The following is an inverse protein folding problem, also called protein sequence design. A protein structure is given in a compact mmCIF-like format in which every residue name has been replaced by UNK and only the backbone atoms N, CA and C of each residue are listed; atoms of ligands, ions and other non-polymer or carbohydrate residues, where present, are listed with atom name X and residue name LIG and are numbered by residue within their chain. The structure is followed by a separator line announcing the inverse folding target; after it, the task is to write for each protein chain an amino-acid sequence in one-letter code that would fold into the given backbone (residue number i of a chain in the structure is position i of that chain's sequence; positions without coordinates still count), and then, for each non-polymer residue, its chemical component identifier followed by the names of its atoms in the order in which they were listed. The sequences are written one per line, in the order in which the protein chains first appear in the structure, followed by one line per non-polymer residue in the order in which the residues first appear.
data_IF_881612310619
#
_entry.id   IF_881612310619
#
_cell.length_a   1.000
_cell.length_b   1.000
_cell.length_c   1.000
_cell.angle_alpha   90.00
_cell.angle_beta   90.00
_cell.angle_gamma   90.00
#
_symmetry.space_group_name_H-M   'P 1'
#
loop_
_entity.id
_entity.type
_entity.pdbx_description
1 polymer ?
#
# COMPACT_ATOMS: atom_id res chain seq x y z
N UNK A 1 27.40 -13.36 31.14
CA UNK A 1 27.85 -12.32 30.44
C UNK A 1 27.30 -12.63 29.10
N UNK A 2 26.28 -11.48 28.77
CA UNK A 2 25.79 -10.67 27.72
C UNK A 2 26.51 -10.92 26.76
N UNK A 3 26.47 -10.81 25.14
CA UNK A 3 26.54 -10.99 23.96
C UNK A 3 26.97 -9.35 23.66
N UNK A 4 25.75 -8.44 24.22
CA UNK A 4 26.15 -7.15 23.98
C UNK A 4 27.32 -6.57 25.26
N UNK A 5 27.29 -7.20 26.20
CA UNK A 5 28.49 -6.73 27.40
C UNK A 5 29.68 -7.00 26.49
N UNK A 6 29.56 -8.10 26.08
CA UNK A 6 30.98 -8.59 25.51
C UNK A 6 31.03 -7.99 24.08
N UNK A 7 30.44 -7.40 23.34
CA UNK A 7 31.00 -6.29 22.31
C UNK A 7 31.28 -5.25 22.96
N UNK A 8 30.74 -4.36 24.04
CA UNK A 8 31.16 -3.43 24.49
C UNK A 8 32.30 -3.74 25.36
N UNK A 9 33.12 -4.84 25.91
CA UNK A 9 34.12 -4.95 26.03
C UNK A 9 35.47 -4.98 24.81
N UNK A 10 34.83 -4.66 23.51
CA UNK A 10 35.87 -4.63 22.42
C UNK A 10 36.31 -5.77 21.58
N UNK A 11 34.76 -6.75 22.06
CA UNK A 11 35.28 -7.87 21.07
C UNK A 11 34.24 -7.58 19.70
N UNK A 12 34.78 -7.84 18.39
CA UNK A 12 34.46 -8.07 17.22
C UNK A 12 33.15 -8.19 17.03
N UNK A 13 31.71 -7.62 16.34
CA UNK A 13 31.05 -8.33 16.08
C UNK A 13 30.96 -9.47 15.44
N UNK A 14 32.36 -9.84 14.84
CA UNK A 14 32.68 -10.87 13.46
C UNK A 14 32.93 -12.41 14.67
N UNK A 15 33.77 -12.19 15.62
CA UNK A 15 34.23 -12.77 16.48
C UNK A 15 32.74 -13.11 17.25
N UNK A 16 32.39 -12.20 17.85
CA UNK A 16 30.86 -12.83 18.77
C UNK A 16 30.36 -13.65 17.75
N UNK A 17 30.28 -13.62 16.65
CA UNK A 17 28.77 -13.69 15.52
C UNK A 17 29.44 -15.74 15.40
N UNK A 18 30.79 -16.19 15.33
CA UNK A 18 31.04 -16.99 14.94
C UNK A 18 31.16 -18.46 16.28
N UNK A 19 31.75 -17.51 17.54
CA UNK A 19 31.71 -17.62 18.91
C UNK A 19 29.72 -18.43 18.98
N UNK A 20 28.95 -17.67 18.70
CA UNK A 20 27.63 -18.25 19.38
C UNK A 20 26.80 -18.34 18.21
N UNK A 21 27.60 -18.97 17.04
CA UNK A 21 26.97 -19.55 15.75
C UNK A 21 25.95 -18.78 15.31
N UNK A 22 25.74 -17.42 15.11
CA UNK A 22 25.32 -16.41 14.67
C UNK A 22 25.66 -16.04 13.15
N UNK A 23 24.49 -16.88 12.24
CA UNK A 23 24.87 -16.77 11.10
C UNK A 23 25.28 -15.28 10.40
N UNK A 24 24.78 -14.13 11.22
CA UNK A 24 24.82 -12.78 10.41
C UNK A 24 25.13 -11.58 11.59
N UNK A 25 26.58 -11.39 11.58
CA UNK A 25 27.09 -10.22 12.55
C UNK A 25 26.09 -9.23 12.91
N UNK A 26 25.35 -8.90 11.74
CA UNK A 26 24.31 -7.50 11.76
C UNK A 26 23.37 -8.18 12.75
N UNK A 27 23.26 -9.23 13.48
CA UNK A 27 22.24 -9.69 13.96
C UNK A 27 22.70 -9.15 15.28
N UNK A 28 24.18 -9.02 15.74
CA UNK A 28 24.93 -8.69 17.38
C UNK A 28 24.56 -7.13 17.65
N UNK A 29 25.22 -6.13 15.47
CA UNK A 29 25.22 -4.65 15.97
C UNK A 29 23.88 -4.10 16.10
N UNK A 30 22.64 -5.36 15.80
CA UNK A 30 21.30 -4.66 15.82
C UNK A 30 20.99 -4.72 17.42
N UNK A 31 21.20 -5.72 18.04
CA UNK A 31 21.25 -6.02 19.81
C UNK A 31 21.46 -5.06 20.12
N UNK A 32 23.22 -4.46 20.01
CA UNK A 32 23.80 -3.92 20.75
C UNK A 32 23.12 -2.19 20.59
N UNK A 33 22.59 -1.65 19.18
CA UNK A 33 21.71 -0.34 18.94
C UNK A 33 20.32 -0.49 19.83
N UNK A 34 19.78 -1.70 19.74
CA UNK A 34 18.80 -2.07 20.47
C UNK A 34 18.80 -1.50 22.08
N UNK A 35 20.18 -2.48 22.61
CA UNK A 35 20.05 -2.14 24.22
C UNK A 35 20.91 -0.91 24.27
N UNK A 36 21.94 0.53 23.44
CA UNK A 36 22.25 1.27 23.89
C UNK A 36 21.00 2.55 23.77
N UNK A 37 19.98 1.98 23.03
CA UNK A 37 18.45 3.21 22.69
C UNK A 37 17.72 2.98 23.94
N UNK A 38 17.23 1.41 24.70
CA UNK A 38 15.81 0.99 25.11
C UNK A 38 16.53 0.38 26.32
N UNK A 39 17.86 0.06 26.46
CA UNK A 39 18.63 -0.66 27.66
C UNK A 39 18.03 -2.07 27.45
N UNK A 40 17.66 -2.76 28.58
CA UNK A 40 17.62 -4.15 28.60
C UNK A 40 16.17 -4.59 28.03
N UNK A 41 14.96 -3.50 28.17
CA UNK A 41 13.84 -3.83 27.40
C UNK A 41 14.02 -3.78 26.02
N UNK A 42 15.56 -3.66 25.22
CA UNK A 42 15.51 -3.61 24.11
C UNK A 42 15.88 -5.06 23.28
N UNK A 43 16.03 -5.74 24.42
CA UNK A 43 16.82 -6.92 24.27
C UNK A 43 15.16 -8.20 25.04
N UNK A 44 14.75 -7.49 25.49
CA UNK A 44 13.23 -8.43 25.71
C UNK A 44 12.58 -9.49 24.41
N UNK A 45 12.24 -10.31 24.08
CA UNK A 45 11.77 -10.98 23.13
C UNK A 45 10.06 -10.49 22.87
N UNK A 46 9.70 -9.94 21.59
CA UNK A 46 8.53 -9.15 21.34
C UNK A 46 7.40 -10.45 20.90
N UNK A 47 6.08 -10.53 21.34
CA UNK A 47 5.02 -11.48 21.34
C UNK A 47 5.23 -11.44 20.13
N UNK A 48 5.01 -12.41 19.41
CA UNK A 48 5.31 -13.00 17.99
C UNK A 48 3.65 -12.44 17.15
N UNK A 49 2.67 -11.87 18.59
CA UNK A 49 1.57 -11.98 18.07
C UNK A 49 1.04 -10.32 18.37
N UNK A 50 1.89 -9.62 18.23
CA UNK A 50 1.76 -8.08 18.40
C UNK A 50 0.94 -7.61 17.71
N UNK A 51 -0.45 -6.89 17.96
CA UNK A 51 -1.04 -5.99 17.21
C UNK A 51 -0.58 -4.93 17.61
N UNK A 52 -0.82 -4.36 16.37
CA UNK A 52 -0.41 -2.47 16.27
C UNK A 52 -1.99 -1.59 16.31
N UNK A 53 -2.39 -0.53 16.62
CA UNK A 53 -3.28 0.42 16.38
C UNK A 53 -2.82 0.96 15.21
N UNK A 54 -4.22 1.16 14.47
CA UNK A 54 -3.98 1.58 13.24
C UNK A 54 -3.69 3.59 13.73
N UNK A 55 -3.82 4.29 14.84
CA UNK A 55 -3.08 5.20 15.17
C UNK A 55 -1.70 5.40 15.15
N UNK A 56 -1.55 4.34 15.66
CA UNK A 56 -0.03 3.84 15.77
C UNK A 56 0.60 4.00 14.76
N UNK A 57 -0.06 2.83 13.64
CA UNK A 57 0.61 2.84 12.43
C UNK A 57 0.63 4.22 11.63
N UNK A 58 -0.04 4.93 11.95
CA UNK A 58 -0.45 6.16 11.49
C UNK A 58 1.08 7.15 11.37
N UNK A 59 1.20 6.88 12.66
CA UNK A 59 2.11 8.19 13.54
C UNK A 59 3.50 7.34 12.58
N UNK A 60 3.80 5.76 12.70
CA UNK A 60 5.20 5.31 12.36
C UNK A 60 4.97 6.17 10.82
N UNK A 61 4.58 5.93 9.92
CA UNK A 61 4.40 6.37 8.47
C UNK A 61 4.23 7.76 8.58
N UNK A 62 3.85 8.55 9.19
CA UNK A 62 3.85 10.16 9.03
C UNK A 62 5.81 10.28 9.65
N UNK A 63 5.91 9.80 10.42
CA UNK A 63 7.07 9.94 11.19
C UNK A 63 8.28 9.80 9.95
N UNK A 64 8.01 8.57 9.53
CA UNK A 64 8.95 8.57 8.34
C UNK A 64 9.35 9.27 7.30
N UNK A 65 7.94 9.49 7.02
CA UNK A 65 7.68 10.59 5.80
C UNK A 65 8.19 12.32 6.10
N UNK A 66 8.31 12.86 7.28
CA UNK A 66 8.81 13.76 8.35
C UNK A 66 10.07 13.77 7.90
N UNK A 67 10.87 12.95 8.51
CA UNK A 67 12.24 12.59 8.61
C UNK A 67 13.11 11.84 7.73
N UNK A 68 12.40 10.87 6.38
CA UNK A 68 12.63 10.90 5.26
C UNK A 68 14.05 9.87 5.87
N UNK A 69 13.15 9.23 6.80
CA UNK A 69 13.91 7.80 7.09
C UNK A 69 13.98 6.77 6.72
N UNK A 70 15.25 5.76 6.87
CA UNK A 70 14.60 4.25 6.19
C UNK A 70 13.93 3.62 6.66
N UNK A 71 13.37 2.72 6.25
CA UNK A 71 12.66 1.10 7.18
C UNK A 71 13.67 0.68 8.05
N UNK A 72 15.09 0.75 8.46
CA UNK A 72 15.72 0.11 9.54
C UNK A 72 15.60 0.88 10.94
N UNK A 73 15.78 2.15 10.37
CA UNK A 73 16.07 3.54 11.24
C UNK A 73 14.87 3.86 12.12
N UNK A 74 13.50 3.83 11.42
CA UNK A 74 12.15 4.10 11.74
C UNK A 74 11.86 2.95 12.42
N UNK A 75 12.45 1.72 12.20
CA UNK A 75 11.85 -0.19 12.99
C UNK A 75 12.85 0.39 14.32
N UNK A 76 14.27 1.04 14.08
CA UNK A 76 14.85 1.42 15.66
C UNK A 76 13.97 2.35 16.31
N UNK A 77 13.64 3.33 15.94
CA UNK A 77 13.25 4.48 16.19
C UNK A 77 11.36 4.07 17.15
N UNK A 78 11.03 3.30 16.66
CA UNK A 78 9.74 2.80 17.12
C UNK A 78 9.62 1.74 18.05
N UNK A 79 11.07 1.31 18.10
CA UNK A 79 11.27 -0.49 18.39
C UNK A 79 10.57 -1.46 18.15
N UNK A 80 10.62 -1.45 16.78
CA UNK A 80 9.39 -2.36 15.76
C UNK A 80 10.23 -3.79 15.51
N UNK A 81 9.75 -4.65 15.83
CA UNK A 81 10.93 -6.16 15.71
C UNK A 81 11.24 -6.15 14.14
N UNK A 82 10.41 -5.79 12.68
CA UNK A 82 11.41 -5.61 11.64
C UNK A 82 11.31 -4.65 10.99
N UNK A 83 11.73 -4.17 10.05
CA UNK A 83 11.65 -3.18 9.53
C UNK A 83 10.82 -3.47 7.84
N UNK A 84 10.17 -5.10 7.62
CA UNK A 84 9.74 -5.38 6.52
C UNK A 84 8.22 -4.64 7.13
N UNK A 85 7.72 -4.94 8.38
CA UNK A 85 6.64 -4.84 9.24
C UNK A 85 6.04 -3.20 9.21
N UNK A 86 7.04 -2.53 8.38
CA UNK A 86 6.99 -0.97 7.99
C UNK A 86 6.64 -0.45 6.54
N UNK A 87 7.04 -1.59 6.13
CA UNK A 87 6.76 -1.68 4.34
C UNK A 87 5.44 -1.96 4.25
N UNK A 88 5.25 -3.49 4.99
CA UNK A 88 3.84 -3.67 4.89
C UNK A 88 2.79 -2.78 4.85
N UNK A 89 3.22 -1.69 6.03
CA UNK A 89 1.71 -1.23 6.52
C UNK A 89 1.51 -0.09 5.19
N UNK A 90 2.69 0.71 4.90
CA UNK A 90 3.21 1.22 3.70
C UNK A 90 2.24 1.25 2.36
N UNK A 91 2.64 -0.43 2.03
CA UNK A 91 2.10 -0.95 1.08
C UNK A 91 0.65 -0.90 1.02
N UNK A 92 0.05 -1.35 2.13
CA UNK A 92 -1.41 -1.02 2.68
C UNK A 92 -2.18 0.08 2.39
N UNK A 93 -1.54 1.53 2.70
CA UNK A 93 -2.33 2.48 3.23
C UNK A 93 -1.70 3.26 1.35
N UNK A 94 -0.94 2.34 0.67
CA UNK A 94 -1.23 2.85 -0.35
C UNK A 94 -2.33 2.44 -1.69
N UNK A 95 -2.78 0.93 -1.27
CA UNK A 95 -3.84 0.39 -1.81
C UNK A 95 -5.02 0.66 -1.45
N UNK A 96 -5.03 1.17 -0.12
CA UNK A 96 -6.69 0.66 0.49
C UNK A 96 -6.95 2.06 1.44
N UNK A 97 -5.37 3.03 1.50
CA UNK A 97 -5.84 4.22 2.44
C UNK A 97 -5.67 3.77 3.86
N UNK A 98 -6.47 4.37 4.46
CA UNK A 98 -6.43 4.19 5.94
C UNK A 98 -7.26 3.34 6.73
N UNK A 99 -8.50 2.50 5.58
CA UNK A 99 -9.25 1.18 5.96
C UNK A 99 -8.14 0.40 5.49
N UNK A 100 -7.13 0.35 5.10
CA UNK A 100 -6.05 -0.95 4.99
C UNK A 100 -4.81 -0.78 6.17
N UNK A 101 -5.32 0.17 6.45
CA UNK A 101 -4.22 -0.06 8.12
C UNK A 101 -5.12 -0.47 9.22
N UNK A 102 -6.66 -0.25 9.43
CA UNK A 102 -7.47 -1.04 10.26
C UNK A 102 -7.27 -2.68 10.20
N UNK A 103 -6.66 -3.04 9.58
CA UNK A 103 -7.06 -4.58 9.21
C UNK A 103 -6.23 -5.45 10.44
N UNK A 104 -6.85 -5.92 11.13
CA UNK A 104 -6.40 -6.53 12.70
C UNK A 104 -5.32 -7.93 11.85
N UNK A 105 -4.42 -8.36 12.44
CA UNK A 105 -3.60 -9.63 12.37
C UNK A 105 -4.55 -11.00 12.06
N UNK A 106 -4.77 -11.62 11.13
CA UNK A 106 -5.14 -12.73 11.01
C UNK A 106 -5.94 -12.89 9.81
N UNK A 107 -6.19 -14.06 8.92
CA UNK A 107 -7.44 -13.82 8.23
C UNK A 107 -8.76 -14.18 8.51
N UNK A 108 -9.50 -13.03 7.87
CA UNK A 108 -10.43 -12.92 8.31
C UNK A 108 -11.13 -14.49 8.08
N UNK A 109 -11.80 -15.11 9.21
CA UNK A 109 -12.59 -16.52 8.83
C UNK A 109 -13.77 -16.64 8.13
N UNK A 110 -13.98 -15.83 7.18
CA UNK A 110 -14.66 -15.97 6.25
C UNK A 110 -14.33 -16.59 5.36
N UNK A 111 -14.70 -17.68 5.78
CA UNK A 111 -14.87 -19.25 4.91
C UNK A 111 -16.16 -18.37 3.89
N UNK A 112 -15.24 -17.78 2.90
CA UNK A 112 -15.67 -17.45 1.70
C UNK A 112 -15.27 -18.77 0.96
N UNK A 113 -15.51 -20.03 0.63
CA UNK A 113 -15.39 -21.14 0.07
C UNK A 113 -14.63 -20.65 -1.39
N UNK A 114 -13.31 -20.91 -1.14
CA UNK A 114 -12.30 -20.84 -1.99
C UNK A 114 -12.64 -20.70 -3.37
N UNK A 115 -13.29 -19.68 -3.61
CA UNK A 115 -13.34 -19.58 -4.97
C UNK A 115 -12.42 -19.45 -5.83
N UNK A 116 -11.80 -20.86 -6.33
CA UNK A 116 -10.49 -21.03 -7.12
C UNK A 116 -10.58 -19.92 -7.99
N UNK A 117 -9.51 -18.57 -8.31
CA UNK A 117 -9.43 -17.68 -9.10
C UNK A 117 -9.06 -18.74 -10.54
N UNK A 118 -10.27 -19.07 -11.21
CA UNK A 118 -9.99 -19.76 -12.41
C UNK A 118 -10.14 -17.98 -13.47
N UNK A 119 -8.55 -18.19 -13.53
CA UNK A 119 -8.65 -17.37 -15.10
C UNK A 119 -9.73 -17.36 -15.71
N UNK A 120 -9.91 -15.50 -16.34
CA UNK A 120 -11.24 -15.69 -16.93
C UNK A 120 -11.38 -16.28 -17.89
N UNK A 121 -12.28 -17.07 -18.28
CA UNK A 121 -12.57 -17.53 -19.55
C UNK A 121 -12.52 -16.54 -20.35
N UNK A 122 -12.39 -17.17 -21.78
CA UNK A 122 -12.09 -16.20 -23.04
C UNK A 122 -13.81 -15.48 -23.27
N UNK A 123 -14.80 -16.47 -22.89
CA UNK A 123 -16.29 -16.12 -23.11
C UNK A 123 -16.42 -14.50 -22.34
N UNK A 124 -16.03 -14.76 -20.91
CA UNK A 124 -15.94 -13.19 -19.57
C UNK A 124 -14.85 -12.05 -20.35
N UNK A 125 -13.73 -12.53 -20.92
CA UNK A 125 -12.80 -11.30 -21.31
C UNK A 125 -14.23 -10.76 -22.31
N UNK A 126 -14.59 -11.24 -23.28
CA UNK A 126 -15.53 -11.39 -24.47
C UNK A 126 -16.51 -10.09 -24.02
N UNK A 127 -17.16 -11.16 -22.74
CA UNK A 127 -18.58 -9.83 -22.57
C UNK A 127 -18.18 -8.85 -21.67
N UNK A 128 -16.60 -8.53 -21.08
CA UNK A 128 -15.96 -7.22 -20.98
C UNK A 128 -16.21 -6.28 -21.84
N UNK A 129 -15.09 -6.44 -22.97
CA UNK A 129 -14.89 -5.93 -24.04
C UNK A 129 -16.28 -5.34 -24.96
N UNK A 130 -17.11 -6.44 -24.58
CA UNK A 130 -18.69 -6.00 -25.56
C UNK A 130 -19.20 -4.81 -24.22
N UNK A 131 -19.01 -5.03 -23.16
CA UNK A 131 -20.02 -4.11 -22.13
C UNK A 131 -18.88 -2.62 -22.32
N UNK A 132 -17.82 -2.34 -22.36
CA UNK A 132 -17.20 -1.41 -22.82
C UNK A 132 -17.28 -1.14 -24.05
N UNK A 133 -17.38 -1.52 -25.10
CA UNK A 133 -17.89 -1.35 -26.59
C UNK A 133 -19.38 -0.52 -26.48
N UNK A 134 -20.42 -1.21 -25.90
CA UNK A 134 -21.55 -1.11 -25.63
C UNK A 134 -21.64 0.35 -25.28
N UNK A 135 -20.82 1.19 -24.36
CA UNK A 135 -20.75 2.73 -23.48
C UNK A 135 -20.23 3.47 -24.27
N UNK A 136 -19.06 2.64 -25.02
CA UNK A 136 -18.46 3.92 -26.06
C UNK A 136 -19.41 4.28 -27.03
N UNK A 137 -20.46 3.20 -27.86
CA UNK A 137 -21.19 3.71 -28.34
C UNK A 137 -22.68 4.24 -28.41
N UNK A 138 -22.85 3.69 -27.02
CA UNK A 138 -23.68 5.15 -26.37
C UNK A 138 -23.66 5.95 -26.14
N UNK A 139 -22.38 6.73 -25.56
CA UNK A 139 -21.48 7.55 -25.89
C UNK A 139 -22.09 8.47 -27.22
N UNK A 140 -21.39 7.88 -28.06
CA UNK A 140 -21.17 8.51 -29.46
C UNK A 140 -22.56 8.79 -30.27
N UNK A 141 -23.57 7.74 -29.89
CA UNK A 141 -25.11 8.17 -30.43
C UNK A 141 -25.80 9.38 -29.69
N UNK A 142 -25.20 9.45 -28.47
CA UNK A 142 -25.64 10.59 -27.58
C UNK A 142 -25.56 12.08 -28.48
N UNK A 143 -24.00 11.76 -28.52
CA UNK A 143 -23.14 12.79 -28.94
C UNK A 143 -23.77 13.27 -30.56
N UNK A 144 -24.28 12.26 -31.65
CA UNK A 144 -24.56 12.53 -32.51
C UNK A 144 -26.30 12.87 -32.89
N UNK A 145 -27.07 12.65 -32.08
CA UNK A 145 -28.00 12.86 -31.33
C UNK A 145 -28.03 14.51 -31.29
N UNK A 146 -27.40 15.22 -30.24
CA UNK A 146 -26.41 16.26 -30.32
C UNK A 146 -26.72 17.30 -31.30
N UNK A 147 -25.61 16.99 -32.28
CA UNK A 147 -25.16 16.99 -33.53
C UNK A 147 -25.98 17.57 -34.29
N UNK A 148 -27.36 16.20 -34.78
CA UNK A 148 -28.19 16.68 -35.17
C UNK A 148 -29.35 17.02 -34.66
N UNK A 149 -29.67 17.46 -33.83
CA UNK A 149 -30.08 18.65 -33.07
C UNK A 149 -29.84 20.13 -33.57
N UNK A 150 -28.47 20.29 -33.41
CA UNK A 150 -27.81 21.59 -33.28
C UNK A 150 -27.74 21.75 -34.83
N UNK A 151 -27.87 20.59 -35.64
CA UNK A 151 -28.21 21.31 -36.84
C UNK A 151 -29.17 21.54 -37.56
N UNK A 152 -30.58 20.68 -37.33
CA UNK A 152 -31.98 20.87 -37.45
C UNK A 152 -32.44 22.30 -37.36
N UNK A 153 -31.62 22.94 -36.08
CA UNK A 153 -32.12 24.31 -35.32
C UNK A 153 -31.31 25.37 -36.47
N UNK A 154 -30.14 25.40 -36.51
CA UNK A 154 -29.61 25.88 -37.63
C UNK A 154 -30.15 26.44 -39.12
N UNK A 155 -30.65 25.08 -39.43
CA UNK A 155 -31.36 25.06 -40.70
C UNK A 155 -32.86 25.76 -40.74
N UNK A 156 -33.12 26.05 -39.20
CA UNK A 156 -34.73 26.39 -38.86
C UNK A 156 -34.26 27.86 -39.06
N UNK A 157 -32.92 28.66 -38.23
CA UNK A 157 -32.42 29.77 -38.18
C UNK A 157 -32.62 30.48 -40.18
N UNK A 158 -31.65 29.22 -40.76
CA UNK A 158 -31.58 30.13 -41.84
C UNK A 158 -32.56 29.75 -42.65
N UNK A 159 -33.62 29.09 -42.93
CA UNK A 159 -34.86 29.63 -42.94
C UNK A 159 -35.52 30.80 -43.08
N UNK A 160 -35.61 30.90 -41.21
CA UNK A 160 -36.13 32.19 -41.36
C UNK A 160 -35.76 33.63 -41.73
N UNK A 161 -34.61 33.43 -41.72
CA UNK A 161 -33.60 34.24 -42.35
C UNK A 161 -33.85 34.66 -43.60
N UNK A 162 -33.76 33.52 -44.50
CA UNK A 162 -34.55 33.84 -46.29
C UNK A 162 -35.56 34.20 -46.09
N UNK A 163 -36.55 33.73 -45.27
CA UNK A 163 -38.06 34.46 -45.28
C UNK A 163 -38.07 35.92 -45.32
N UNK A 164 -36.87 36.46 -44.09
CA UNK A 164 -37.16 37.77 -43.59
C UNK A 164 -36.22 38.40 -45.35
N UNK A 165 -35.40 37.79 -45.35
CA UNK A 165 -35.30 38.51 -46.57
C UNK A 165 -35.24 38.60 -48.09
N UNK A 166 -36.75 38.22 -48.57
CA UNK A 166 -37.51 38.36 -49.95
C UNK A 166 -38.29 39.65 -49.53
N UNK A 167 -37.44 40.85 -50.54
CA UNK A 167 -38.58 41.96 -50.79
C UNK A 167 -40.09 42.21 -51.32
#
# INVERSE_FOLDING_TARGET
MSIVTQYLTGISSIQLARKYHVANNETILLWVHRFNRFGIAGLKPKPMNLEYSSEFKIEVLNWKQQHKASLPETALHFNLSSPSTIWQWQRKFDLEGISGLNRVRGNPKTMSKYKKVTKPTTAQIQARHDKDELKQLKQENKMLRIENEFLKKLDALDHEKSAHEKP
#
